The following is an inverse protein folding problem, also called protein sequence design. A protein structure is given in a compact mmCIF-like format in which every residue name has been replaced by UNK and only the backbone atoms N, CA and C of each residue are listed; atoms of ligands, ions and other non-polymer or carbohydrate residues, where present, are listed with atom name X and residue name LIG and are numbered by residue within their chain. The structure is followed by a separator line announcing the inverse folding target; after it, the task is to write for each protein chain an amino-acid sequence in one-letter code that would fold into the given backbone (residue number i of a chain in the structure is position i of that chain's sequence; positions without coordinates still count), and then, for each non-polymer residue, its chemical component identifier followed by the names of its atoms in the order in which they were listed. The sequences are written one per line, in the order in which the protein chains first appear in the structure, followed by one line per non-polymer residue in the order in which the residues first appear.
data_IF_258784579773
#
_entry.id   IF_258784579773
#
_cell.length_a   1.000
_cell.length_b   1.000
_cell.length_c   1.000
_cell.angle_alpha   90.00
_cell.angle_beta   90.00
_cell.angle_gamma   90.00
#
_symmetry.space_group_name_H-M   'P 1'
#
loop_
_entity.id
_entity.type
_entity.pdbx_description
1 polymer ?
2 non-polymer ?
3 non-polymer ?
4 non-polymer ?
5 water ?
#
# COMPACT_ATOMS: atom_id res chain seq x y z
N UNK A 1 -3.44 4.03 -2.10
CA UNK A 1 -4.14 4.95 -1.18
C UNK A 1 -3.76 6.39 -1.51
N UNK A 2 -4.60 7.31 -1.09
CA UNK A 2 -4.18 8.71 -0.96
C UNK A 2 -3.22 8.92 0.18
N UNK A 3 -2.79 10.17 0.35
CA UNK A 3 -1.67 10.47 1.25
C UNK A 3 -2.02 10.08 2.67
N UNK A 4 -3.23 10.40 3.16
CA UNK A 4 -3.56 10.05 4.56
C UNK A 4 -3.46 8.54 4.76
N UNK A 5 -3.99 7.75 3.83
CA UNK A 5 -3.88 6.29 3.99
C UNK A 5 -2.42 5.86 4.08
N UNK A 6 -1.55 6.41 3.24
CA UNK A 6 -0.11 6.07 3.29
C UNK A 6 0.50 6.46 4.65
N UNK A 7 0.21 7.66 5.12
CA UNK A 7 0.77 8.10 6.41
C UNK A 7 0.26 7.20 7.54
N UNK A 8 -0.99 6.79 7.51
CA UNK A 8 -1.51 5.93 8.59
C UNK A 8 -0.82 4.57 8.58
N UNK A 9 -0.59 3.99 7.41
CA UNK A 9 0.15 2.71 7.33
C UNK A 9 1.50 2.90 8.00
N UNK A 10 2.21 3.99 7.66
CA UNK A 10 3.54 4.24 8.23
C UNK A 10 3.45 4.44 9.76
N UNK A 11 2.47 5.19 10.23
CA UNK A 11 2.31 5.49 11.65
C UNK A 11 2.02 4.21 12.42
N UNK A 12 1.19 3.31 11.89
CA UNK A 12 0.96 2.00 12.52
C UNK A 12 2.30 1.27 12.60
N UNK A 13 3.04 1.24 11.49
CA UNK A 13 4.32 0.48 11.43
C UNK A 13 5.35 1.05 12.39
N UNK A 14 5.45 2.38 12.44
CA UNK A 14 6.54 3.06 13.16
C UNK A 14 6.52 2.61 14.62
N UNK A 15 5.35 2.53 15.23
CA UNK A 15 5.21 2.15 16.64
C UNK A 15 5.53 0.67 16.90
N UNK A 16 5.56 -0.14 15.84
CA UNK A 16 5.78 -1.60 15.97
C UNK A 16 7.23 -1.98 15.58
N UNK A 17 8.10 -1.01 15.35
CA UNK A 17 9.51 -1.34 15.04
C UNK A 17 10.22 -1.80 16.33
N UNK A 18 11.07 -2.80 16.17
CA UNK A 18 11.95 -3.29 17.25
C UNK A 18 13.09 -2.28 17.45
N UNK A 19 13.85 -2.37 18.55
CA UNK A 19 14.86 -1.36 18.81
C UNK A 19 15.94 -1.20 17.73
N UNK A 20 16.35 -2.30 17.13
CA UNK A 20 17.38 -2.29 16.07
C UNK A 20 16.85 -1.57 14.83
N UNK A 21 15.67 -1.99 14.38
CA UNK A 21 15.06 -1.36 13.19
C UNK A 21 14.74 0.11 13.50
N UNK A 22 14.27 0.43 14.70
CA UNK A 22 13.98 1.82 15.14
C UNK A 22 15.24 2.65 14.88
N UNK A 23 16.34 2.18 15.41
CA UNK A 23 17.59 2.95 15.35
C UNK A 23 18.00 3.14 13.88
N UNK A 24 17.90 2.10 13.06
CA UNK A 24 18.40 2.22 11.67
C UNK A 24 17.46 3.07 10.83
N UNK A 25 16.16 2.89 10.99
CA UNK A 25 15.16 3.74 10.32
C UNK A 25 15.43 5.20 10.70
N UNK A 26 15.62 5.49 11.99
CA UNK A 26 15.81 6.90 12.41
C UNK A 26 17.08 7.46 11.78
N UNK A 27 18.11 6.63 11.68
CA UNK A 27 19.40 7.07 11.14
C UNK A 27 19.25 7.38 9.65
N UNK A 28 18.63 6.49 8.88
CA UNK A 28 18.38 6.72 7.43
C UNK A 28 17.52 7.97 7.25
N UNK A 29 16.44 8.09 8.02
CA UNK A 29 15.55 9.27 7.90
C UNK A 29 16.31 10.56 8.20
N UNK A 30 17.18 10.54 9.20
CA UNK A 30 17.82 11.78 9.66
C UNK A 30 18.78 12.31 8.58
N UNK A 31 19.15 11.52 7.58
CA UNK A 31 19.99 11.99 6.45
C UNK A 31 19.24 13.00 5.59
N UNK A 32 17.92 13.04 5.74
CA UNK A 32 17.06 14.03 5.05
C UNK A 32 16.35 14.81 6.13
N UNK A 33 16.71 16.08 6.33
CA UNK A 33 16.02 16.89 7.32
C UNK A 33 14.49 16.82 7.16
N UNK A 34 13.82 16.73 8.30
CA UNK A 34 12.35 16.74 8.49
C UNK A 34 11.71 15.42 8.07
N UNK A 35 12.48 14.43 7.62
CA UNK A 35 11.86 13.15 7.20
C UNK A 35 11.44 12.32 8.43
N UNK A 36 10.21 11.84 8.42
CA UNK A 36 9.69 10.80 9.34
C UNK A 36 9.10 9.67 8.49
N UNK A 37 8.86 8.50 9.08
CA UNK A 37 8.28 7.39 8.31
C UNK A 37 6.94 7.85 7.75
N UNK A 38 6.18 8.61 8.52
CA UNK A 38 4.89 9.11 8.05
C UNK A 38 5.09 10.11 6.91
N UNK A 39 6.01 11.08 7.05
CA UNK A 39 6.12 12.17 6.05
C UNK A 39 6.57 11.64 4.71
N UNK A 40 7.38 10.58 4.71
CA UNK A 40 7.90 10.00 3.45
C UNK A 40 6.86 9.07 2.84
N UNK A 41 5.83 8.68 3.56
CA UNK A 41 4.94 7.61 3.06
C UNK A 41 4.25 7.99 1.75
N UNK A 42 3.79 9.24 1.54
CA UNK A 42 3.19 9.65 0.26
C UNK A 42 4.16 10.01 -0.85
N UNK A 43 5.46 10.03 -0.54
CA UNK A 43 6.47 10.61 -1.46
C UNK A 43 6.39 10.00 -2.85
N UNK A 44 6.19 8.69 -2.94
CA UNK A 44 6.25 8.02 -4.25
C UNK A 44 5.10 8.46 -5.16
N UNK A 45 4.03 9.07 -4.61
CA UNK A 45 2.93 9.60 -5.44
C UNK A 45 3.13 11.07 -5.82
N UNK A 46 4.16 11.72 -5.27
CA UNK A 46 4.30 13.18 -5.31
C UNK A 46 5.54 13.58 -6.09
N UNK A 47 6.05 12.71 -6.94
CA UNK A 47 7.34 12.92 -7.61
C UNK A 47 7.26 13.96 -8.73
N UNK A 48 6.09 14.29 -9.24
CA UNK A 48 6.02 15.17 -10.42
C UNK A 48 6.70 16.52 -10.14
N UNK A 49 6.59 17.13 -8.95
CA UNK A 49 7.16 18.49 -8.72
C UNK A 49 8.71 18.53 -8.78
N UNK A 50 9.37 17.62 -8.10
CA UNK A 50 10.86 17.70 -7.90
C UNK A 50 11.61 16.50 -8.49
N UNK A 51 10.98 15.35 -8.79
CA UNK A 51 11.71 14.27 -9.54
C UNK A 51 10.82 13.60 -10.57
N UNK A 52 10.35 14.38 -11.57
CA UNK A 52 9.38 13.88 -12.52
C UNK A 52 9.88 12.67 -13.32
N UNK A 53 11.19 12.60 -13.58
CA UNK A 53 11.74 11.45 -14.28
C UNK A 53 11.55 10.19 -13.47
N UNK A 54 11.86 10.25 -12.19
CA UNK A 54 11.66 9.06 -11.33
C UNK A 54 10.17 8.73 -11.25
N UNK A 55 9.32 9.75 -11.19
CA UNK A 55 7.87 9.51 -11.17
C UNK A 55 7.43 8.73 -12.40
N UNK A 56 7.87 9.14 -13.58
CA UNK A 56 7.52 8.45 -14.85
C UNK A 56 8.02 7.02 -14.78
N UNK A 57 9.27 6.83 -14.35
CA UNK A 57 9.97 5.53 -14.31
C UNK A 57 9.24 4.55 -13.38
N UNK A 58 8.67 5.07 -12.28
CA UNK A 58 8.16 4.22 -11.17
C UNK A 58 6.62 4.21 -11.07
N UNK A 59 5.90 4.88 -11.96
CA UNK A 59 4.42 4.99 -11.82
C UNK A 59 3.75 3.60 -11.86
N UNK A 60 4.30 2.69 -12.65
CA UNK A 60 3.69 1.35 -12.77
C UNK A 60 3.94 0.50 -11.56
N UNK A 61 4.87 0.90 -10.71
CA UNK A 61 5.26 0.08 -9.53
C UNK A 61 4.15 0.09 -8.48
N UNK A 62 3.11 0.94 -8.62
CA UNK A 62 2.09 1.09 -7.57
C UNK A 62 0.97 0.04 -7.67
N UNK A 63 0.96 -0.80 -8.70
CA UNK A 63 -0.19 -1.72 -8.87
C UNK A 63 0.23 -2.95 -9.66
N UNK A 64 -0.66 -3.91 -9.66
CA UNK A 64 -0.54 -5.11 -10.53
C UNK A 64 -1.95 -5.54 -10.89
N UNK A 65 -2.22 -5.82 -12.14
CA UNK A 65 -3.55 -6.12 -12.67
C UNK A 65 -3.72 -7.64 -12.77
N UNK A 66 -4.22 -8.34 -11.76
CA UNK A 66 -4.27 -9.84 -11.77
C UNK A 66 -5.69 -10.37 -11.68
N UNK A 67 -6.73 -9.54 -11.63
CA UNK A 67 -8.09 -10.06 -11.43
C UNK A 67 -8.59 -10.84 -12.66
N UNK A 68 -8.18 -10.49 -13.88
CA UNK A 68 -8.59 -11.27 -15.09
C UNK A 68 -8.13 -12.72 -14.96
N UNK A 69 -7.00 -12.94 -14.29
CA UNK A 69 -6.37 -14.26 -14.11
C UNK A 69 -6.73 -14.81 -12.73
N UNK A 70 -7.89 -14.44 -12.19
CA UNK A 70 -8.40 -15.04 -10.93
C UNK A 70 -7.36 -14.85 -9.80
N UNK A 71 -6.65 -13.74 -9.81
CA UNK A 71 -5.78 -13.36 -8.69
C UNK A 71 -4.62 -14.38 -8.57
N UNK A 72 -4.16 -14.91 -9.70
CA UNK A 72 -2.97 -15.81 -9.78
C UNK A 72 -1.88 -15.05 -10.53
N UNK A 73 -0.94 -14.49 -9.79
CA UNK A 73 0.15 -13.66 -10.35
C UNK A 73 1.19 -14.53 -11.06
N UNK A 74 1.63 -14.03 -12.22
CA UNK A 74 2.77 -14.58 -12.98
C UNK A 74 3.64 -13.40 -13.43
N UNK A 75 4.88 -13.35 -12.97
CA UNK A 75 5.74 -12.18 -13.24
C UNK A 75 5.90 -11.90 -14.73
N UNK A 76 6.17 -12.89 -15.61
CA UNK A 76 6.33 -12.57 -17.03
C UNK A 76 5.09 -11.97 -17.70
N UNK A 77 3.91 -12.35 -17.25
CA UNK A 77 2.63 -11.88 -17.84
C UNK A 77 2.25 -10.54 -17.22
N UNK A 78 2.28 -10.46 -15.90
CA UNK A 78 1.72 -9.32 -15.16
C UNK A 78 2.78 -8.28 -14.82
N UNK A 79 4.06 -8.59 -15.00
CA UNK A 79 5.15 -7.70 -14.52
C UNK A 79 6.29 -7.61 -15.54
N UNK A 80 5.95 -7.38 -16.80
CA UNK A 80 6.99 -7.18 -17.83
C UNK A 80 7.97 -6.07 -17.39
N UNK A 81 9.25 -6.31 -17.49
CA UNK A 81 10.32 -5.33 -17.20
C UNK A 81 10.37 -5.01 -15.71
N UNK A 82 9.72 -5.80 -14.85
CA UNK A 82 9.67 -5.58 -13.41
C UNK A 82 8.76 -4.42 -13.06
N UNK A 83 7.92 -3.97 -14.00
CA UNK A 83 7.10 -2.76 -13.85
C UNK A 83 5.75 -3.08 -13.20
N UNK A 84 5.78 -3.55 -11.98
CA UNK A 84 4.55 -3.74 -11.19
C UNK A 84 4.94 -3.79 -9.71
N UNK A 85 3.95 -3.79 -8.84
CA UNK A 85 4.23 -3.61 -7.40
C UNK A 85 4.90 -4.85 -6.83
N UNK A 86 4.63 -6.05 -7.34
CA UNK A 86 5.21 -7.26 -6.71
C UNK A 86 6.74 -7.20 -6.89
N UNK A 87 7.20 -7.04 -8.12
CA UNK A 87 8.65 -7.08 -8.39
C UNK A 87 9.31 -5.81 -7.84
N UNK A 88 8.64 -4.66 -7.91
CA UNK A 88 9.22 -3.43 -7.34
C UNK A 88 9.38 -3.54 -5.83
N UNK A 89 8.40 -4.07 -5.12
CA UNK A 89 8.53 -4.17 -3.66
C UNK A 89 9.68 -5.12 -3.31
N UNK A 90 9.80 -6.22 -4.04
CA UNK A 90 10.90 -7.20 -3.82
C UNK A 90 12.22 -6.47 -4.03
N UNK A 91 12.39 -5.77 -5.16
CA UNK A 91 13.69 -5.16 -5.48
C UNK A 91 14.01 -4.08 -4.44
N UNK A 92 13.04 -3.23 -4.13
CA UNK A 92 13.31 -2.13 -3.18
C UNK A 92 13.60 -2.68 -1.77
N UNK A 93 13.03 -3.82 -1.40
CA UNK A 93 13.40 -4.50 -0.13
C UNK A 93 14.86 -4.97 -0.15
N UNK A 94 15.32 -5.52 -1.26
CA UNK A 94 16.73 -5.94 -1.42
C UNK A 94 17.64 -4.71 -1.28
N UNK A 95 17.32 -3.65 -2.02
CA UNK A 95 18.16 -2.43 -2.03
C UNK A 95 18.22 -1.85 -0.60
N UNK A 96 17.08 -1.77 0.06
CA UNK A 96 17.01 -1.23 1.43
C UNK A 96 17.96 -2.00 2.35
N UNK A 97 18.01 -3.31 2.20
CA UNK A 97 18.85 -4.15 3.06
C UNK A 97 20.34 -4.12 2.69
N UNK A 98 20.73 -3.47 1.59
CA UNK A 98 22.13 -3.51 1.11
C UNK A 98 22.92 -2.41 1.82
N UNK A 99 23.59 -2.77 2.89
CA UNK A 99 24.30 -1.80 3.77
C UNK A 99 25.50 -1.16 3.07
N UNK A 100 25.88 -1.67 1.91
CA UNK A 100 27.06 -1.18 1.16
C UNK A 100 26.70 0.05 0.34
N UNK A 101 25.42 0.37 0.21
CA UNK A 101 24.95 1.53 -0.57
C UNK A 101 25.06 2.78 0.28
N UNK A 102 24.94 3.90 -0.38
CA UNK A 102 24.91 5.21 0.31
C UNK A 102 23.61 5.33 1.12
N UNK A 103 23.62 6.24 2.09
CA UNK A 103 22.42 6.55 2.87
C UNK A 103 21.31 7.02 1.92
N UNK A 104 21.65 7.86 0.95
CA UNK A 104 20.66 8.37 -0.02
C UNK A 104 20.01 7.24 -0.78
N UNK A 105 20.81 6.26 -1.21
CA UNK A 105 20.27 5.12 -1.99
C UNK A 105 19.36 4.27 -1.10
N UNK A 106 19.76 4.03 0.14
CA UNK A 106 18.92 3.22 1.04
C UNK A 106 17.66 3.99 1.45
N UNK A 107 17.78 5.31 1.65
CA UNK A 107 16.60 6.11 2.04
C UNK A 107 15.59 6.07 0.89
N UNK A 108 16.06 6.21 -0.37
CA UNK A 108 15.09 6.18 -1.49
C UNK A 108 14.33 4.84 -1.46
N UNK A 109 15.05 3.73 -1.29
CA UNK A 109 14.44 2.39 -1.20
C UNK A 109 13.45 2.35 -0.03
N UNK A 110 13.80 2.91 1.13
CA UNK A 110 12.86 2.98 2.26
C UNK A 110 11.58 3.71 1.87
N UNK A 111 11.70 4.82 1.18
CA UNK A 111 10.49 5.57 0.77
C UNK A 111 9.63 4.69 -0.13
N UNK A 112 10.23 3.95 -1.06
CA UNK A 112 9.43 3.07 -1.92
C UNK A 112 8.82 1.94 -1.11
N UNK A 113 9.58 1.31 -0.22
CA UNK A 113 9.07 0.17 0.57
C UNK A 113 7.86 0.65 1.42
N UNK A 114 7.99 1.78 2.10
CA UNK A 114 6.89 2.28 2.95
C UNK A 114 5.65 2.49 2.08
N UNK A 115 5.79 3.12 0.93
CA UNK A 115 4.64 3.42 0.07
C UNK A 115 4.03 2.13 -0.45
N UNK A 116 4.87 1.28 -1.00
CA UNK A 116 4.41 0.10 -1.78
C UNK A 116 3.80 -0.93 -0.81
N UNK A 117 4.27 -1.07 0.42
CA UNK A 117 3.56 -1.99 1.35
C UNK A 117 2.14 -1.41 1.52
N UNK A 118 1.98 -0.11 1.57
CA UNK A 118 0.63 0.48 1.61
C UNK A 118 -0.19 0.12 0.36
N UNK A 119 0.34 0.43 -0.82
CA UNK A 119 -0.42 0.23 -2.07
C UNK A 119 -0.76 -1.24 -2.30
N UNK A 120 0.09 -2.19 -1.91
CA UNK A 120 -0.14 -3.61 -2.24
C UNK A 120 -1.25 -4.18 -1.37
N UNK A 121 -1.66 -3.43 -0.33
CA UNK A 121 -2.81 -3.75 0.54
C UNK A 121 -4.09 -3.00 0.13
N UNK A 122 -4.06 -2.20 -0.91
CA UNK A 122 -5.26 -1.50 -1.42
C UNK A 122 -5.86 -2.44 -2.45
N UNK A 123 -7.03 -3.06 -2.21
CA UNK A 123 -7.59 -4.03 -3.16
C UNK A 123 -7.57 -3.57 -4.61
N UNK A 124 -7.94 -2.32 -4.89
CA UNK A 124 -8.08 -1.80 -6.27
C UNK A 124 -6.71 -1.60 -6.93
N UNK A 125 -5.62 -1.70 -6.18
CA UNK A 125 -4.26 -1.69 -6.74
C UNK A 125 -3.85 -3.10 -7.18
N UNK A 126 -4.72 -4.11 -7.03
CA UNK A 126 -4.42 -5.49 -7.47
C UNK A 126 -5.59 -6.05 -8.26
N UNK A 127 -6.32 -5.20 -8.96
CA UNK A 127 -7.57 -5.59 -9.60
C UNK A 127 -7.50 -5.88 -11.09
N UNK A 128 -8.49 -5.42 -11.80
CA UNK A 128 -8.67 -5.69 -13.23
C UNK A 128 -7.87 -4.73 -14.09
N UNK A 129 -7.19 -5.26 -15.09
CA UNK A 129 -6.61 -4.42 -16.15
C UNK A 129 -7.70 -3.73 -16.95
N UNK A 130 -8.84 -4.36 -17.22
CA UNK A 130 -9.74 -3.88 -18.29
C UNK A 130 -10.48 -2.61 -17.86
N UNK A 131 -10.60 -2.32 -16.57
CA UNK A 131 -11.18 -1.04 -16.10
C UNK A 131 -10.15 -0.25 -15.30
N UNK A 132 -8.87 -0.53 -15.48
CA UNK A 132 -7.78 0.24 -14.85
C UNK A 132 -7.97 0.25 -13.32
N UNK A 133 -8.12 -0.93 -12.75
CA UNK A 133 -8.20 -1.07 -11.28
C UNK A 133 -9.38 -0.32 -10.72
N UNK A 134 -10.50 -0.35 -11.46
CA UNK A 134 -11.71 0.32 -10.98
C UNK A 134 -11.82 1.77 -11.38
N UNK A 135 -10.78 2.37 -11.97
CA UNK A 135 -10.87 3.79 -12.36
C UNK A 135 -11.98 4.00 -13.39
N UNK A 136 -12.27 3.01 -14.21
CA UNK A 136 -13.31 3.12 -15.26
C UNK A 136 -14.67 2.60 -14.79
N UNK A 137 -14.77 2.21 -13.51
CA UNK A 137 -16.07 1.81 -12.92
C UNK A 137 -16.60 3.07 -12.24
N UNK A 138 -17.34 3.87 -12.99
CA UNK A 138 -17.86 5.17 -12.52
C UNK A 138 -18.94 4.94 -11.46
N UNK A 139 -18.98 5.82 -10.48
CA UNK A 139 -19.89 5.75 -9.30
C UNK A 139 -20.34 7.17 -8.99
N UNK A 140 -21.45 7.29 -8.30
CA UNK A 140 -21.80 8.50 -7.55
C UNK A 140 -21.78 8.09 -6.10
N UNK A 141 -20.98 8.76 -5.29
CA UNK A 141 -20.79 8.39 -3.87
C UNK A 141 -21.26 9.57 -3.05
N UNK A 142 -22.40 9.45 -2.37
CA UNK A 142 -23.05 10.61 -1.73
C UNK A 142 -23.21 11.75 -2.72
N UNK A 143 -23.60 11.39 -3.93
CA UNK A 143 -23.86 12.30 -5.07
C UNK A 143 -22.58 12.75 -5.77
N UNK A 144 -21.38 12.55 -5.22
CA UNK A 144 -20.18 13.03 -5.90
C UNK A 144 -19.76 12.07 -7.01
N UNK A 145 -19.41 12.57 -8.20
CA UNK A 145 -18.92 11.73 -9.28
C UNK A 145 -17.52 11.24 -9.01
N UNK A 146 -17.34 9.93 -9.00
CA UNK A 146 -16.05 9.32 -8.69
C UNK A 146 -15.96 7.95 -9.40
N UNK A 147 -15.12 7.08 -8.87
CA UNK A 147 -14.96 5.75 -9.43
C UNK A 147 -14.56 4.83 -8.29
N UNK A 148 -14.57 3.52 -8.57
CA UNK A 148 -14.36 2.54 -7.48
C UNK A 148 -12.91 2.62 -6.99
N UNK A 149 -11.97 2.93 -7.86
CA UNK A 149 -10.55 3.03 -7.45
C UNK A 149 -10.39 4.14 -6.40
N UNK A 150 -10.88 5.33 -6.74
CA UNK A 150 -10.81 6.53 -5.85
C UNK A 150 -11.59 6.27 -4.56
N UNK A 151 -12.71 5.58 -4.66
CA UNK A 151 -13.53 5.29 -3.47
C UNK A 151 -12.68 4.54 -2.44
N UNK A 152 -11.90 3.59 -2.89
CA UNK A 152 -11.03 2.82 -2.00
C UNK A 152 -9.76 3.60 -1.64
N UNK A 153 -9.19 4.38 -2.55
CA UNK A 153 -7.97 5.14 -2.24
C UNK A 153 -8.22 6.14 -1.13
N UNK A 154 -9.34 6.84 -1.17
CA UNK A 154 -9.58 7.98 -0.26
C UNK A 154 -11.05 8.20 0.05
N UNK A 155 -11.98 7.91 -0.84
CA UNK A 155 -13.37 8.32 -0.62
C UNK A 155 -13.94 7.86 0.70
N UNK A 156 -13.84 6.56 0.95
CA UNK A 156 -14.36 6.00 2.23
C UNK A 156 -13.52 6.52 3.40
N UNK A 157 -12.20 6.57 3.32
CA UNK A 157 -11.40 7.04 4.50
C UNK A 157 -11.80 8.48 4.82
N UNK A 158 -12.06 9.31 3.80
CA UNK A 158 -12.40 10.73 4.04
C UNK A 158 -13.72 10.86 4.81
N UNK A 159 -14.59 9.86 4.76
CA UNK A 159 -15.89 9.98 5.46
C UNK A 159 -15.69 10.03 6.97
N UNK A 160 -14.56 9.55 7.48
CA UNK A 160 -14.30 9.67 8.96
C UNK A 160 -14.12 11.14 9.36
N UNK A 161 -13.65 11.98 8.44
CA UNK A 161 -13.36 13.40 8.76
C UNK A 161 -12.43 13.45 10.00
N UNK A 162 -11.39 12.63 9.96
CA UNK A 162 -10.37 12.58 11.02
C UNK A 162 -9.02 13.04 10.51
N UNK A 163 -8.27 13.77 11.34
CA UNK A 163 -6.83 13.96 11.08
C UNK A 163 -6.08 12.67 11.44
N UNK A 164 -4.80 12.62 11.17
CA UNK A 164 -4.05 11.38 11.43
C UNK A 164 -4.10 11.01 12.90
N UNK A 165 -4.06 12.00 13.79
CA UNK A 165 -4.05 11.71 15.23
C UNK A 165 -5.38 11.14 15.72
N UNK A 166 -6.47 11.43 15.04
CA UNK A 166 -7.76 10.81 15.35
C UNK A 166 -7.92 9.45 14.70
N UNK A 167 -7.38 9.28 13.51
CA UNK A 167 -7.60 8.03 12.75
C UNK A 167 -6.67 6.93 13.25
N UNK A 168 -5.43 7.27 13.58
CA UNK A 168 -4.43 6.25 13.96
C UNK A 168 -4.91 5.38 15.13
N UNK A 169 -5.39 5.92 16.27
CA UNK A 169 -5.78 5.05 17.37
C UNK A 169 -7.03 4.21 17.06
N UNK A 170 -7.86 4.66 16.12
CA UNK A 170 -8.97 3.80 15.61
C UNK A 170 -8.38 2.55 14.97
N UNK A 171 -7.40 2.72 14.11
CA UNK A 171 -6.76 1.56 13.45
C UNK A 171 -6.09 0.68 14.50
N UNK A 172 -5.41 1.32 15.47
CA UNK A 172 -4.69 0.54 16.50
C UNK A 172 -5.64 -0.22 17.43
N UNK A 173 -6.88 0.23 17.56
CA UNK A 173 -7.83 -0.42 18.49
C UNK A 173 -8.56 -1.59 17.83
N UNK A 174 -8.39 -1.79 16.54
CA UNK A 174 -8.90 -3.00 15.90
C UNK A 174 -8.30 -4.27 16.50
N UNK A 175 -9.01 -5.39 16.33
CA UNK A 175 -8.46 -6.74 16.60
C UNK A 175 -7.16 -6.90 15.80
N UNK A 176 -6.12 -7.37 16.44
CA UNK A 176 -4.81 -7.58 15.76
C UNK A 176 -4.95 -8.63 14.66
N UNK A 177 -4.46 -8.34 13.44
CA UNK A 177 -4.43 -9.33 12.38
C UNK A 177 -3.39 -10.41 12.72
N UNK A 178 -3.63 -11.60 12.20
CA UNK A 178 -2.69 -12.74 12.32
C UNK A 178 -1.70 -12.65 11.18
N UNK A 179 -0.46 -12.36 11.52
CA UNK A 179 0.62 -12.20 10.53
C UNK A 179 1.29 -13.54 10.32
N UNK A 180 2.05 -13.63 9.22
CA UNK A 180 2.93 -14.78 9.00
C UNK A 180 3.92 -14.89 10.15
N UNK A 181 4.44 -16.09 10.36
CA UNK A 181 5.40 -16.34 11.45
C UNK A 181 6.66 -15.50 11.23
N UNK A 182 7.05 -15.32 9.98
CA UNK A 182 8.22 -14.49 9.64
C UNK A 182 7.96 -13.73 8.34
N UNK A 183 8.65 -12.63 8.20
CA UNK A 183 8.77 -11.91 6.92
C UNK A 183 9.59 -12.76 5.95
N UNK A 184 9.06 -12.94 4.75
CA UNK A 184 9.82 -13.42 3.59
C UNK A 184 9.78 -12.34 2.53
N UNK A 185 10.78 -11.44 2.50
CA UNK A 185 10.68 -10.29 1.62
C UNK A 185 10.55 -10.62 0.14
N UNK A 186 11.09 -11.75 -0.30
CA UNK A 186 10.97 -12.04 -1.75
C UNK A 186 9.65 -12.77 -2.06
N UNK A 187 9.00 -13.45 -1.12
CA UNK A 187 7.76 -14.23 -1.42
C UNK A 187 6.49 -13.49 -0.97
N UNK A 188 6.59 -12.67 0.06
CA UNK A 188 5.39 -12.04 0.63
C UNK A 188 4.71 -11.07 -0.33
N UNK A 189 5.42 -10.29 -1.17
CA UNK A 189 4.71 -9.36 -2.06
C UNK A 189 3.65 -10.05 -2.93
N UNK A 190 3.99 -11.18 -3.53
CA UNK A 190 2.98 -11.90 -4.32
C UNK A 190 1.81 -12.31 -3.43
N UNK A 191 2.08 -12.87 -2.25
CA UNK A 191 1.01 -13.29 -1.33
C UNK A 191 0.06 -12.11 -1.09
N UNK A 192 0.65 -10.96 -0.75
CA UNK A 192 -0.16 -9.78 -0.39
C UNK A 192 -0.99 -9.28 -1.59
N UNK A 193 -0.36 -9.19 -2.76
CA UNK A 193 -1.07 -8.72 -3.98
C UNK A 193 -2.25 -9.67 -4.29
N UNK A 194 -2.05 -10.97 -4.15
CA UNK A 194 -3.12 -11.96 -4.44
C UNK A 194 -4.25 -11.80 -3.41
N UNK A 195 -3.92 -11.59 -2.15
CA UNK A 195 -4.94 -11.37 -1.10
C UNK A 195 -5.73 -10.11 -1.42
N UNK A 196 -5.07 -9.03 -1.84
CA UNK A 196 -5.71 -7.75 -2.18
C UNK A 196 -6.65 -7.97 -3.38
N UNK A 197 -6.14 -8.69 -4.39
CA UNK A 197 -6.95 -8.97 -5.59
C UNK A 197 -8.21 -9.74 -5.17
N UNK A 198 -8.10 -10.69 -4.25
CA UNK A 198 -9.28 -11.50 -3.88
C UNK A 198 -10.32 -10.60 -3.23
N UNK A 199 -9.92 -9.58 -2.49
CA UNK A 199 -10.89 -8.59 -1.95
C UNK A 199 -11.58 -7.89 -3.11
N UNK A 200 -10.82 -7.44 -4.11
CA UNK A 200 -11.39 -6.71 -5.27
C UNK A 200 -12.47 -7.56 -5.95
N UNK A 201 -12.33 -8.89 -5.91
CA UNK A 201 -13.26 -9.81 -6.62
C UNK A 201 -14.40 -10.32 -5.72
N UNK A 202 -14.42 -9.94 -4.43
CA UNK A 202 -15.49 -10.41 -3.51
C UNK A 202 -16.82 -9.87 -4.04
N UNK A 203 -17.87 -10.69 -4.05
CA UNK A 203 -19.21 -10.22 -4.38
C UNK A 203 -19.55 -8.98 -3.54
N UNK A 204 -19.98 -7.92 -4.20
CA UNK A 204 -20.37 -6.67 -3.53
C UNK A 204 -19.34 -5.58 -3.56
N UNK A 205 -18.06 -5.91 -3.66
CA UNK A 205 -17.02 -4.85 -3.63
C UNK A 205 -17.19 -3.99 -4.88
N UNK A 206 -17.38 -4.59 -6.03
CA UNK A 206 -18.06 -3.95 -7.18
C UNK A 206 -19.54 -3.93 -6.84
N UNK A 207 -20.13 -2.73 -6.61
CA UNK A 207 -21.50 -2.68 -6.15
C UNK A 207 -22.51 -2.91 -7.26
N UNK A 208 -23.70 -3.31 -6.86
CA UNK A 208 -24.79 -3.67 -7.79
C UNK A 208 -25.41 -2.42 -8.41
N UNK A 209 -25.20 -1.26 -7.81
CA UNK A 209 -25.70 0.05 -8.28
C UNK A 209 -24.49 1.00 -8.44
N UNK A 210 -24.61 2.01 -9.31
CA UNK A 210 -23.59 3.06 -9.42
C UNK A 210 -23.82 4.16 -8.40
N UNK A 211 -25.01 4.28 -7.85
CA UNK A 211 -25.37 5.27 -6.83
C UNK A 211 -25.21 4.61 -5.48
N UNK A 212 -24.18 5.03 -4.76
CA UNK A 212 -23.86 4.42 -3.46
C UNK A 212 -23.63 5.52 -2.44
N UNK A 213 -23.58 5.11 -1.20
CA UNK A 213 -23.46 6.05 -0.09
C UNK A 213 -23.25 5.32 1.20
N UNK A 214 -24.04 5.64 2.23
CA UNK A 214 -23.78 5.13 3.59
C UNK A 214 -23.78 3.60 3.64
N UNK A 215 -24.66 2.89 2.93
CA UNK A 215 -24.70 1.41 3.04
C UNK A 215 -23.35 0.84 2.64
N UNK A 216 -22.78 1.31 1.55
CA UNK A 216 -21.49 0.78 1.08
C UNK A 216 -20.39 1.17 2.08
N UNK A 217 -20.37 2.41 2.53
CA UNK A 217 -19.38 2.86 3.52
C UNK A 217 -19.45 1.97 4.76
N UNK A 218 -20.64 1.76 5.28
CA UNK A 218 -20.81 1.00 6.54
C UNK A 218 -20.32 -0.43 6.38
N UNK A 219 -20.47 -1.03 5.20
CA UNK A 219 -20.02 -2.41 4.94
C UNK A 219 -18.50 -2.48 4.68
N UNK A 220 -17.97 -1.56 3.88
CA UNK A 220 -16.59 -1.71 3.32
C UNK A 220 -15.57 -0.77 3.93
N UNK A 221 -15.98 0.34 4.54
CA UNK A 221 -14.96 1.18 5.19
C UNK A 221 -14.26 0.36 6.28
N UNK A 222 -14.95 -0.54 7.04
CA UNK A 222 -14.22 -1.36 7.99
C UNK A 222 -13.15 -2.25 7.35
N UNK A 223 -13.40 -2.70 6.13
CA UNK A 223 -12.44 -3.56 5.41
C UNK A 223 -11.27 -2.71 4.93
N UNK A 224 -11.51 -1.51 4.40
CA UNK A 224 -10.40 -0.60 4.04
C UNK A 224 -9.54 -0.34 5.30
N UNK A 225 -10.18 -0.06 6.43
CA UNK A 225 -9.46 0.24 7.67
C UNK A 225 -8.70 -1.01 8.14
N UNK A 226 -9.30 -2.18 8.05
CA UNK A 226 -8.55 -3.41 8.38
C UNK A 226 -7.32 -3.56 7.47
N UNK A 227 -7.46 -3.23 6.20
CA UNK A 227 -6.32 -3.31 5.28
C UNK A 227 -5.22 -2.29 5.65
N UNK A 228 -5.57 -1.09 6.07
CA UNK A 228 -4.56 -0.11 6.54
C UNK A 228 -3.80 -0.69 7.74
N UNK A 229 -4.53 -1.23 8.72
CA UNK A 229 -3.88 -1.83 9.90
C UNK A 229 -2.99 -2.99 9.46
N UNK A 230 -3.49 -3.86 8.60
CA UNK A 230 -2.71 -5.02 8.13
C UNK A 230 -1.46 -4.55 7.41
N UNK A 231 -1.60 -3.56 6.54
CA UNK A 231 -0.45 -3.02 5.81
C UNK A 231 0.59 -2.50 6.82
N UNK A 232 0.16 -1.73 7.82
CA UNK A 232 1.12 -1.19 8.78
C UNK A 232 1.81 -2.32 9.54
N UNK A 233 1.07 -3.33 10.00
CA UNK A 233 1.68 -4.47 10.73
C UNK A 233 2.66 -5.22 9.82
N UNK A 234 2.28 -5.43 8.56
CA UNK A 234 3.15 -6.12 7.58
C UNK A 234 4.40 -5.27 7.29
N UNK A 235 4.23 -3.97 7.18
CA UNK A 235 5.37 -3.07 6.93
C UNK A 235 6.34 -3.16 8.13
N UNK A 236 5.83 -3.11 9.37
CA UNK A 236 6.73 -3.23 10.53
C UNK A 236 7.45 -4.58 10.51
N UNK A 237 6.75 -5.67 10.25
CA UNK A 237 7.39 -7.01 10.25
C UNK A 237 8.48 -7.05 9.18
N UNK A 238 8.22 -6.45 8.01
CA UNK A 238 9.22 -6.38 6.93
C UNK A 238 10.44 -5.54 7.36
N UNK A 239 10.23 -4.35 7.90
CA UNK A 239 11.36 -3.49 8.30
C UNK A 239 12.12 -4.15 9.46
N UNK A 240 11.41 -4.81 10.37
CA UNK A 240 12.09 -5.51 11.48
C UNK A 240 13.01 -6.59 10.92
N UNK A 241 12.62 -7.26 9.87
CA UNK A 241 13.49 -8.27 9.26
C UNK A 241 14.64 -7.62 8.48
N UNK A 242 14.35 -6.65 7.62
CA UNK A 242 15.37 -6.09 6.72
C UNK A 242 16.37 -5.21 7.48
N UNK A 243 15.90 -4.45 8.47
CA UNK A 243 16.70 -3.43 9.18
C UNK A 243 16.88 -3.77 10.67
N UNK A 244 16.28 -4.84 11.17
CA UNK A 244 16.15 -5.03 12.62
C UNK A 244 16.62 -6.37 13.12
N UNK A 245 17.54 -7.02 12.40
CA UNK A 245 18.14 -8.33 12.77
C UNK A 245 19.35 -8.10 13.67
#
# INVERSE_FOLDING_TARGET
WGAQGHRLVAEVADARLNPTARAEVDRLLATEPDATLASIAPWADQLRAKDPGLGRRSAGWHYVNIAEDNCHYEAPKHCRNGNCIVEALKAQSTILGDRSLTDGERLQALKFVVHLVGDIHQPMHAGYAHDKGGNDFQLQFGNRGTNLHSLWDSGMLNTRKLDDAGYLPLLQSQRAPKLARQSNPQRDPQTWAEASCRISMQAGVYPATRKIGDEYTERYRPLAEAQLRLAGENLAQLLNRVLGARLEHHHHHH
#
